data_IF_183480275971
#
_entry.id   IF_183480275971
#
_cell.length_a   1.000
_cell.length_b   1.000
_cell.length_c   1.000
_cell.angle_alpha   90.00
_cell.angle_beta   90.00
_cell.angle_gamma   90.00
#
_symmetry.space_group_name_H-M   'P 1'
#
loop_
_entity.id
_entity.type
_entity.pdbx_description
1 polymer ?
#
# COMPACT_ATOMS: atom_id res chain seq x y z
N UNK A 1 -59.44 -6.26 1.84
CA UNK A 1 -58.55 -6.04 2.56
C UNK A 1 -57.16 -6.98 2.60
N UNK A 2 -56.92 -7.39 1.66
CA UNK A 2 -55.72 -8.53 1.49
C UNK A 2 -54.19 -8.10 0.86
N UNK A 3 -54.26 -7.10 0.10
CA UNK A 3 -53.17 -6.77 -0.39
C UNK A 3 -51.58 -5.76 0.40
N UNK A 4 -52.63 -5.27 1.63
CA UNK A 4 -51.78 -4.00 2.31
C UNK A 4 -50.62 -5.28 3.09
N UNK A 5 -51.45 -5.94 4.00
CA UNK A 5 -50.37 -7.15 5.13
C UNK A 5 -48.70 -7.86 3.99
N UNK A 6 -49.10 -8.04 3.04
CA UNK A 6 -48.51 -8.59 1.78
C UNK A 6 -47.25 -7.73 1.42
N UNK A 7 -47.58 -6.19 1.44
CA UNK A 7 -46.96 -5.04 0.58
C UNK A 7 -46.02 -4.39 2.11
N UNK A 8 -46.80 -4.73 3.50
CA UNK A 8 -45.94 -4.31 4.30
C UNK A 8 -45.05 -5.58 4.66
N UNK A 9 -45.27 -6.51 4.38
CA UNK A 9 -44.22 -7.79 4.98
C UNK A 9 -43.19 -7.40 3.43
N UNK A 10 -43.39 -7.51 2.98
CA UNK A 10 -42.36 -7.34 1.29
C UNK A 10 -41.39 -5.77 1.98
N UNK A 11 -42.15 -5.14 2.37
CA UNK A 11 -41.27 -3.69 2.63
C UNK A 11 -40.15 -3.72 3.83
N UNK A 12 -41.11 -4.57 4.93
CA UNK A 12 -40.39 -4.83 6.32
C UNK A 12 -38.99 -5.91 5.84
N UNK A 13 -39.24 -7.10 4.88
CA UNK A 13 -37.78 -7.64 4.00
C UNK A 13 -36.57 -6.95 3.32
N UNK A 14 -37.40 -6.12 2.97
CA UNK A 14 -36.41 -5.35 2.04
C UNK A 14 -35.61 -4.13 3.02
N UNK A 15 -36.35 -3.52 3.56
CA UNK A 15 -36.24 -2.97 4.83
C UNK A 15 -34.54 -3.66 5.72
N UNK A 16 -34.84 -5.03 6.09
CA UNK A 16 -34.13 -5.74 6.91
C UNK A 16 -33.04 -5.90 5.87
N UNK A 17 -33.21 -6.61 4.41
CA UNK A 17 -31.57 -6.80 4.06
C UNK A 17 -31.07 -5.94 3.53
N UNK A 18 -31.40 -4.87 3.46
CA UNK A 18 -31.02 -3.23 3.32
C UNK A 18 -30.03 -3.07 4.66
N UNK A 19 -30.60 -3.06 5.67
CA UNK A 19 -29.99 -3.69 6.97
C UNK A 19 -28.23 -4.19 7.05
N UNK A 20 -28.99 -5.27 6.66
CA UNK A 20 -27.80 -6.25 6.65
C UNK A 20 -27.01 -5.94 5.44
N UNK A 21 -27.45 -5.33 4.79
CA UNK A 21 -26.34 -5.03 3.56
C UNK A 21 -25.46 -3.98 4.02
N UNK A 22 -25.96 -2.83 4.87
CA UNK A 22 -25.33 -1.62 5.23
C UNK A 22 -24.20 -2.33 6.46
N UNK A 23 -24.67 -3.09 7.48
CA UNK A 23 -23.83 -3.25 8.54
C UNK A 23 -22.81 -4.20 7.43
N UNK A 24 -22.53 -5.10 6.83
CA UNK A 24 -21.66 -6.07 5.95
C UNK A 24 -20.60 -4.94 5.36
N UNK A 25 -21.11 -3.51 4.57
CA UNK A 25 -20.54 -2.68 3.81
C UNK A 25 -19.61 -1.73 5.07
N UNK A 26 -19.99 -1.41 5.90
CA UNK A 26 -19.11 -0.82 7.73
C UNK A 26 -18.40 -1.22 7.84
N UNK A 27 -18.86 -2.96 8.33
CA UNK A 27 -17.67 -3.86 8.72
C UNK A 27 -16.25 -4.26 7.91
N UNK A 28 -16.83 -4.42 6.41
CA UNK A 28 -15.45 -4.57 5.46
C UNK A 28 -15.11 -3.03 5.25
N UNK A 29 -15.15 -2.07 5.18
CA UNK A 29 -14.55 -0.60 5.46
C UNK A 29 -13.85 -0.42 6.54
N UNK A 30 -14.79 -0.79 7.49
CA UNK A 30 -13.75 -0.41 8.86
C UNK A 30 -12.43 -1.80 9.06
N UNK A 31 -12.32 -2.73 8.20
CA UNK A 31 -11.24 -3.39 8.28
C UNK A 31 -10.44 -3.29 7.01
N UNK A 32 -11.01 -2.75 6.23
CA UNK A 32 -10.02 -2.08 5.23
C UNK A 32 -9.25 -1.03 5.56
N UNK A 33 -9.90 -0.36 6.27
CA UNK A 33 -9.05 1.24 6.87
C UNK A 33 -8.14 0.50 7.98
N UNK A 34 -8.42 -0.45 8.98
CA UNK A 34 -7.66 -1.06 9.47
C UNK A 34 -6.09 -1.51 8.91
N UNK A 35 -6.57 -2.23 7.74
CA UNK A 35 -5.30 -2.96 7.23
C UNK A 35 -4.70 -1.70 6.56
N UNK A 36 -5.34 -0.55 5.71
CA UNK A 36 -4.41 0.23 5.60
C UNK A 36 -3.49 0.87 6.93
N UNK A 37 -4.01 1.21 8.01
CA UNK A 37 -3.19 1.69 8.60
C UNK A 37 -1.87 0.79 9.59
N UNK A 38 -2.29 -0.32 9.18
CA UNK A 38 -0.73 -1.33 9.75
C UNK A 38 0.03 -1.18 8.48
N UNK A 39 -0.28 -1.12 7.21
CA UNK A 39 0.53 -0.75 6.34
C UNK A 39 1.53 0.26 6.15
N UNK A 40 0.86 1.63 6.69
CA UNK A 40 1.38 3.04 6.75
C UNK A 40 2.37 2.82 8.30
N UNK A 41 1.91 2.01 9.41
CA UNK A 41 2.71 1.47 10.18
C UNK A 41 3.96 1.01 9.88
N UNK A 42 3.41 0.06 9.28
CA UNK A 42 4.47 -0.82 8.65
C UNK A 42 5.75 -0.17 8.10
N UNK A 43 5.03 0.71 6.75
CA UNK A 43 6.11 1.32 6.13
C UNK A 43 7.18 2.54 6.71
N UNK A 44 6.48 3.09 7.65
CA UNK A 44 6.85 4.26 8.59
C UNK A 44 7.82 3.17 9.81
N UNK A 45 7.40 2.16 9.99
CA UNK A 45 8.69 1.53 11.14
C UNK A 45 9.78 0.79 9.76
N UNK A 46 9.60 0.53 8.88
CA UNK A 46 10.64 0.53 7.83
C UNK A 46 11.20 1.59 7.58
N UNK A 47 11.05 3.10 8.01
CA UNK A 47 11.52 4.08 8.01
C UNK A 47 11.72 4.86 6.40
N UNK A 48 10.88 3.81 5.89
CA UNK A 48 10.79 4.31 4.36
C UNK A 48 9.23 5.42 4.22
N UNK A 49 9.09 6.26 3.96
CA UNK A 49 7.62 7.34 3.63
C UNK A 49 7.49 6.78 1.84
N UNK A 50 6.88 5.75 1.64
CA UNK A 50 6.25 5.72 0.02
C UNK A 50 6.01 7.01 -0.74
N UNK A 51 6.16 7.95 -0.43
CA UNK A 51 6.13 8.98 -1.34
C UNK A 51 8.08 9.84 -1.54
N UNK A 52 8.61 8.97 -0.69
CA UNK A 52 10.37 9.22 -0.54
C UNK A 52 10.93 8.26 -1.31
N UNK A 53 10.20 6.70 -1.55
CA UNK A 53 10.72 5.53 -1.97
C UNK A 53 11.67 5.84 -3.17
N UNK A 54 11.05 6.48 -4.03
CA UNK A 54 11.31 6.74 -4.93
C UNK A 54 12.72 7.73 -5.70
N UNK A 55 13.01 9.03 -4.67
CA UNK A 55 13.92 9.06 -4.26
C UNK A 55 14.88 8.80 -3.73
N UNK A 56 14.66 8.46 -2.70
CA UNK A 56 15.91 7.28 -1.92
C UNK A 56 16.64 6.40 -2.91
N UNK A 57 15.92 5.65 -3.61
CA UNK A 57 16.81 4.27 -4.83
C UNK A 57 17.11 5.49 -6.12
N UNK A 58 16.67 6.71 -6.04
CA UNK A 58 17.56 7.49 -7.12
C UNK A 58 19.11 7.85 -6.73
N UNK A 59 19.12 8.27 -5.40
CA UNK A 59 19.83 9.00 -4.27
C UNK A 59 21.09 7.68 -4.03
N UNK A 60 20.42 6.23 -4.04
CA UNK A 60 21.06 5.66 -3.89
C UNK A 60 22.40 4.71 -5.19
N UNK A 61 21.49 4.94 -6.27
CA UNK A 61 21.87 4.64 -7.38
C UNK A 61 22.76 5.52 -7.83
N UNK A 62 22.98 6.85 -8.07
CA UNK A 62 23.61 7.79 -8.00
C UNK A 62 25.21 7.52 -7.11
N UNK A 63 24.97 7.44 -5.81
CA UNK A 63 26.36 7.23 -4.85
C UNK A 63 26.69 5.48 -5.31
N UNK A 64 26.43 4.47 -5.43
CA UNK A 64 26.64 3.78 -6.25
C UNK A 64 27.68 3.92 -7.47
N UNK A 65 26.93 4.28 -8.68
CA UNK A 65 27.88 5.06 -9.53
C UNK A 65 29.27 5.78 -9.49
N UNK A 66 28.81 6.81 -8.06
CA UNK A 66 30.03 7.62 -7.78
C UNK A 66 30.24 6.82 -6.93
N UNK A 67 30.56 5.69 -6.14
CA UNK A 67 31.77 5.18 -5.50
C UNK A 67 32.21 4.24 -6.43
N UNK A 68 31.72 3.36 -7.46
CA UNK A 68 32.36 2.80 -8.62
C UNK A 68 33.16 3.51 -9.36
N UNK A 69 32.86 4.61 -9.48
CA UNK A 69 34.16 5.69 -10.51
C UNK A 69 35.04 6.10 -10.06
N UNK A 70 34.80 6.12 -8.16
CA UNK A 70 36.04 6.52 -7.87
C UNK A 70 36.67 5.59 -7.59
N UNK A 71 36.34 4.06 -7.19
CA UNK A 71 37.25 2.58 -6.99
C UNK A 71 37.92 2.47 -8.05
N UNK A 72 37.40 2.77 -9.43
CA UNK A 72 38.13 2.72 -11.15
C UNK A 72 39.07 4.23 -11.00
N UNK A 73 38.80 4.80 -10.90
CA UNK A 73 39.98 6.03 -10.53
C UNK A 73 40.81 5.43 -9.46
N UNK A 74 40.72 5.34 -8.18
CA UNK A 74 41.63 4.63 -7.28
C UNK A 74 42.43 3.48 -7.84
N UNK A 75 41.75 2.78 -9.06
CA UNK A 75 42.56 1.22 -9.12
C UNK A 75 44.05 2.21 -10.15
N UNK A 76 45.08 1.45 -10.06
CA UNK A 76 46.12 1.96 -10.58
C UNK A 76 46.31 1.07 -11.82
N UNK A 77 45.91 2.07 -12.97
CA UNK A 77 45.75 1.16 -14.38
C UNK A 77 47.05 0.68 -14.61
N UNK A 78 47.75 0.65 -13.95
CA UNK A 78 49.76 0.12 -14.34
C UNK A 78 49.30 -1.40 -13.89
N UNK A 79 48.86 -1.90 -13.13
CA UNK A 79 48.41 -3.30 -12.69
C UNK A 79 47.97 -4.20 -13.84
N UNK A 80 47.12 -3.50 -14.64
CA UNK A 80 46.52 -4.46 -15.55
C UNK A 80 46.79 -4.67 -16.84
N UNK A 81 48.07 -3.94 -17.57
CA UNK A 81 48.86 -3.97 -18.54
C UNK A 81 49.74 -5.18 -18.20
N UNK A 82 50.24 -5.77 -16.92
CA UNK A 82 50.72 -6.31 -16.57
C UNK A 82 50.40 -7.94 -16.88
N UNK A 83 49.32 -8.55 -16.82
CA UNK A 83 48.69 -9.86 -16.78
C UNK A 83 48.55 -10.16 -18.65
#
# INVERSE_FOLDING_TARGET
MKNYEKELSLLKENLDKAKNLKYKVEARLEQLNNQQQEILKELKELGVNPEDLEEEINKLTKEIDTLFKEANELLPKDILEKM
#
